data_IF_545984764264
#
_entry.id   IF_545984764264
#
_cell.length_a   1.000
_cell.length_b   1.000
_cell.length_c   1.000
_cell.angle_alpha   90.00
_cell.angle_beta   90.00
_cell.angle_gamma   90.00
#
_symmetry.space_group_name_H-M   'P 1'
#
loop_
_entity.id
_entity.type
_entity.pdbx_description
1 polymer ?
#
# COMPACT_ATOMS: atom_id res chain seq x y z
N UNK A 1 -3.40 -5.01 -2.07
CA UNK A 1 -3.22 -5.91 -0.99
C UNK A 1 -2.21 -6.57 -0.65
N UNK A 2 -1.01 -6.73 0.24
CA UNK A 2 -0.33 -7.61 0.54
C UNK A 2 -0.61 -7.94 1.73
N UNK A 3 -0.77 -9.10 1.66
CA UNK A 3 -1.35 -9.54 3.37
C UNK A 3 -0.03 -10.53 4.17
N UNK A 4 1.09 -10.50 4.42
CA UNK A 4 2.11 -11.61 5.41
C UNK A 4 1.63 -12.68 6.60
N UNK A 5 0.89 -13.66 6.49
CA UNK A 5 0.28 -14.92 7.16
C UNK A 5 1.32 -15.72 7.76
N UNK A 6 1.20 -15.38 9.39
CA UNK A 6 2.23 -16.43 9.83
C UNK A 6 1.55 -17.68 10.42
N UNK A 7 0.22 -18.01 10.57
CA UNK A 7 -0.25 -18.92 10.68
C UNK A 7 -0.50 -19.64 9.40
N UNK A 8 -0.75 -20.95 10.28
CA UNK A 8 -0.95 -21.91 9.02
C UNK A 8 -0.04 -22.42 7.76
N UNK A 9 -1.03 -21.71 6.55
CA UNK A 9 0.22 -22.22 5.61
C UNK A 9 1.74 -21.39 5.14
N UNK A 10 1.76 -19.91 6.40
CA UNK A 10 3.27 -19.76 6.21
C UNK A 10 3.43 -18.90 4.82
N UNK A 11 2.15 -18.30 4.30
CA UNK A 11 2.18 -18.08 2.96
C UNK A 11 2.43 -16.34 3.26
N UNK A 12 2.12 -15.67 2.05
CA UNK A 12 2.38 -14.67 1.70
C UNK A 12 0.56 -14.33 0.45
N UNK A 13 0.11 -14.01 0.52
CA UNK A 13 -1.43 -13.31 0.01
C UNK A 13 -1.74 -12.26 -0.68
N UNK A 14 -1.47 -11.73 -1.89
CA UNK A 14 -1.47 -10.76 -2.59
C UNK A 14 -2.85 -10.68 -3.40
N UNK A 15 -3.37 -9.49 -3.65
CA UNK A 15 -4.61 -9.53 -3.94
C UNK A 15 -5.29 -8.00 -4.64
N UNK A 16 -6.07 -8.04 -5.36
CA UNK A 16 -7.05 -6.63 -5.51
C UNK A 16 -8.65 -6.27 -4.94
N UNK A 17 -9.05 -5.78 -3.96
CA UNK A 17 -10.63 -5.55 -3.44
C UNK A 17 -11.13 -4.47 -4.22
N UNK A 18 -11.97 -4.52 -5.24
CA UNK A 18 -12.84 -3.85 -6.26
C UNK A 18 -14.11 -4.11 -6.00
N UNK A 19 -15.53 -3.18 -6.15
CA UNK A 19 -16.78 -3.67 -6.35
C UNK A 19 -17.30 -3.95 -4.94
N UNK A 20 -16.82 -3.88 -3.84
CA UNK A 20 -17.17 -4.61 -2.51
C UNK A 20 -16.56 -6.34 -2.33
N UNK A 21 -15.52 -6.62 -3.73
CA UNK A 21 -15.41 -8.55 -4.19
C UNK A 21 -13.65 -8.34 -3.89
N UNK A 22 -12.93 -9.45 -3.02
CA UNK A 22 -11.79 -9.78 -3.67
C UNK A 22 -11.92 -10.40 -4.71
N UNK A 23 -10.68 -10.35 -5.72
CA UNK A 23 -10.42 -11.04 -6.73
C UNK A 23 -9.95 -12.08 -6.70
N UNK A 24 -9.32 -13.41 -7.33
CA UNK A 24 -8.30 -14.31 -7.25
C UNK A 24 -6.86 -13.82 -6.87
N UNK A 25 -6.69 -14.82 -5.32
CA UNK A 25 -5.53 -14.15 -4.82
C UNK A 25 -4.14 -14.91 -5.52
N UNK A 26 -3.50 -14.25 -5.35
CA UNK A 26 -1.70 -14.71 -5.41
C UNK A 26 -1.40 -15.26 -4.53
N UNK A 27 -0.56 -16.29 -4.20
CA UNK A 27 0.30 -17.28 -3.03
C UNK A 27 1.91 -17.27 -3.42
N UNK A 28 2.33 -16.88 -2.19
CA UNK A 28 4.02 -16.74 -2.32
C UNK A 28 4.35 -17.35 -0.81
N UNK A 29 5.51 -18.17 -0.85
CA UNK A 29 6.24 -18.76 0.44
C UNK A 29 6.34 -17.71 1.18
N UNK A 30 6.31 -17.43 2.50
CA UNK A 30 6.67 -16.37 3.50
C UNK A 30 8.07 -16.53 4.24
N UNK A 31 8.84 -15.87 3.39
CA UNK A 31 10.07 -16.32 4.40
C UNK A 31 10.36 -15.52 5.60
N UNK A 32 9.53 -14.68 6.09
CA UNK A 32 9.93 -14.21 7.64
C UNK A 32 9.28 -14.74 8.93
N UNK A 33 9.82 -15.22 10.25
CA UNK A 33 9.55 -15.69 11.15
C UNK A 33 8.62 -14.53 11.66
N UNK A 34 7.83 -14.59 12.86
CA UNK A 34 7.62 -13.60 14.05
C UNK A 34 8.98 -12.96 14.70
N UNK A 35 8.67 -11.77 14.83
CA UNK A 35 9.95 -11.03 14.94
C UNK A 35 11.18 -10.82 14.37
N UNK A 36 11.29 -11.30 13.24
CA UNK A 36 12.39 -10.84 12.28
C UNK A 36 12.55 -9.26 11.61
N UNK A 37 13.50 -8.81 11.56
CA UNK A 37 13.92 -7.46 10.38
C UNK A 37 13.52 -7.62 9.36
N UNK A 38 12.51 -6.69 8.89
CA UNK A 38 13.22 -6.68 7.44
C UNK A 38 12.65 -5.61 6.88
N UNK A 39 13.00 -5.76 5.01
CA UNK A 39 13.17 -4.22 4.20
C UNK A 39 12.14 -4.61 3.34
N UNK A 40 10.85 -4.48 3.01
CA UNK A 40 9.98 -4.52 2.11
C UNK A 40 10.03 -3.60 0.90
N UNK A 41 10.46 -3.49 0.46
CA UNK A 41 10.83 -2.82 -1.09
C UNK A 41 9.47 -3.03 -1.95
N UNK A 42 8.67 -2.36 -2.59
CA UNK A 42 7.82 -2.44 -3.77
C UNK A 42 7.79 -1.66 -5.16
N UNK A 43 8.59 -2.20 -5.63
CA UNK A 43 8.87 -1.15 -7.09
C UNK A 43 7.09 -0.75 -7.90
N UNK A 44 7.48 0.16 -8.27
CA UNK A 44 6.00 0.43 -9.11
C UNK A 44 6.54 0.80 -10.71
N UNK A 45 5.81 -0.52 -11.55
CA UNK A 45 6.62 -0.78 -12.71
C UNK A 45 5.38 -0.68 -13.95
N UNK A 46 5.15 -0.44 -14.93
CA UNK A 46 4.54 -0.02 -16.02
C UNK A 46 3.58 -1.38 -15.95
N UNK A 47 4.18 -2.33 -15.57
CA UNK A 47 3.26 -3.92 -15.92
C UNK A 47 3.04 -4.74 -14.66
N UNK A 48 2.90 -3.52 -13.57
CA UNK A 48 2.61 -4.57 -12.20
C UNK A 48 3.60 -3.55 -11.31
N UNK A 49 3.71 -4.80 -9.80
CA UNK A 49 4.59 -4.18 -8.70
C UNK A 49 5.01 -5.39 -8.44
N UNK A 50 6.83 -5.01 -8.80
CA UNK A 50 7.77 -5.96 -8.26
C UNK A 50 7.67 -5.79 -6.69
N UNK A 51 8.12 -6.84 -6.18
CA UNK A 51 8.21 -6.88 -4.59
C UNK A 51 9.53 -7.54 -3.91
N UNK A 52 10.16 -6.75 -3.66
CA UNK A 52 11.77 -7.04 -2.62
C UNK A 52 11.27 -7.28 -1.62
N UNK A 53 11.98 -8.48 -0.53
CA UNK A 53 12.38 -8.59 0.78
C UNK A 53 13.47 -8.68 1.16
N UNK A 54 14.16 -8.14 1.96
CA UNK A 54 15.50 -7.97 2.46
C UNK A 54 16.80 -8.27 1.29
N UNK A 55 16.54 -7.23 0.24
CA UNK A 55 16.86 -7.38 -1.10
C UNK A 55 17.07 -8.09 -1.88
N UNK A 56 15.98 -9.61 -1.59
CA UNK A 56 15.53 -10.44 -2.67
C UNK A 56 14.28 -10.50 -3.16
N UNK A 57 14.20 -10.52 -4.69
CA UNK A 57 13.14 -10.82 -5.29
C UNK A 57 11.99 -11.55 -4.50
N UNK A 58 10.88 -11.01 -3.80
CA UNK A 58 9.88 -11.96 -3.27
C UNK A 58 8.76 -12.32 -4.34
N UNK A 59 8.18 -11.60 -5.21
CA UNK A 59 6.90 -11.55 -5.99
C UNK A 59 6.66 -10.30 -7.06
N UNK A 60 5.97 -10.71 -8.13
CA UNK A 60 5.50 -10.20 -9.22
C UNK A 60 3.99 -9.81 -9.04
N UNK A 61 3.45 -8.81 -9.09
CA UNK A 61 1.82 -8.60 -8.51
C UNK A 61 1.50 -7.65 -9.99
N UNK A 62 0.85 -8.24 -11.12
CA UNK A 62 0.62 -7.56 -12.58
C UNK A 62 -0.93 -6.51 -12.20
N UNK A 63 -0.21 -5.81 -12.57
CA UNK A 63 -1.96 -4.57 -12.10
C UNK A 63 -3.19 -4.92 -12.71
N UNK A 64 -4.22 -4.75 -11.70
CA UNK A 64 -5.69 -4.97 -12.13
C UNK A 64 -6.01 -3.98 -12.02
N UNK A 65 -5.83 -2.64 -11.49
CA UNK A 65 -6.29 -1.25 -11.81
C UNK A 65 -5.04 -0.54 -12.08
N UNK A 66 -5.06 1.08 -12.49
CA UNK A 66 -4.75 1.92 -13.10
C UNK A 66 -3.74 2.01 -12.01
N UNK A 67 -2.11 2.03 -11.89
CA UNK A 67 -1.20 2.42 -10.76
C UNK A 67 -1.58 3.72 -10.14
N UNK A 68 -1.92 4.88 -11.46
CA UNK A 68 -1.82 6.08 -11.42
C UNK A 68 -3.28 6.55 -10.21
N UNK A 69 -4.09 6.07 -10.03
CA UNK A 69 -5.08 5.78 -9.04
C UNK A 69 -4.79 5.34 -8.09
N UNK A 70 -3.66 5.26 -7.46
CA UNK A 70 -3.65 4.99 -6.00
C UNK A 70 -2.72 5.92 -5.07
N UNK A 71 -3.75 6.75 -4.15
CA UNK A 71 -3.11 7.92 -3.48
C UNK A 71 -2.76 7.25 -2.35
N UNK A 72 -2.97 6.23 -1.72
CA UNK A 72 -2.18 6.03 -0.37
C UNK A 72 -1.94 4.65 0.03
N UNK A 73 -0.91 4.67 0.74
CA UNK A 73 -0.77 3.43 1.43
C UNK A 73 -1.09 3.36 2.85
N UNK A 74 -1.96 2.22 3.49
CA UNK A 74 -2.18 1.64 4.27
C UNK A 74 -1.19 0.31 4.96
N UNK A 75 -1.43 0.43 6.50
CA UNK A 75 -0.27 -0.32 7.04
C UNK A 75 -0.86 -1.37 8.19
N UNK A 76 -1.51 -2.27 8.48
CA UNK A 76 -2.44 -2.93 9.08
C UNK A 76 -1.25 -4.14 10.43
N UNK A 77 -1.58 -4.69 11.46
CA UNK A 77 -1.82 -5.79 11.61
C UNK A 77 -0.33 -5.54 12.91
N UNK A 78 0.40 -7.10 13.29
CA UNK A 78 1.53 -6.76 14.06
C UNK A 78 2.68 -6.89 13.63
N UNK A 79 2.48 -5.66 13.24
CA UNK A 79 4.52 -5.43 12.40
C UNK A 79 4.52 -4.11 13.27
N UNK A 80 5.91 -3.59 13.35
CA UNK A 80 6.57 -2.87 13.56
C UNK A 80 7.33 -1.89 13.19
N UNK A 81 6.75 -0.74 12.29
CA UNK A 81 7.50 0.31 11.38
C UNK A 81 8.37 0.95 11.59
N UNK A 82 10.06 0.76 11.85
CA UNK A 82 10.59 1.79 11.86
C UNK A 82 10.29 3.37 11.20
N UNK A 83 10.41 3.16 9.58
CA UNK A 83 10.57 4.53 8.82
C UNK A 83 9.63 3.88 7.53
N UNK A 84 9.08 4.93 6.59
CA UNK A 84 8.54 4.42 5.66
C UNK A 84 9.10 5.50 4.33
N UNK A 85 10.01 4.89 3.47
CA UNK A 85 10.49 6.11 2.24
C UNK A 85 9.51 6.03 1.04
N UNK A 86 9.32 6.94 0.18
CA UNK A 86 9.45 7.19 -0.96
C UNK A 86 10.32 7.85 -1.81
N UNK A 87 10.73 6.94 -3.29
CA UNK A 87 11.63 7.79 -3.97
C UNK A 87 11.42 7.77 -5.77
N UNK A 88 11.69 8.18 -6.47
CA UNK A 88 11.40 7.94 -7.77
C UNK A 88 10.18 8.48 -7.75
N UNK A 89 9.31 9.55 -7.22
CA UNK A 89 8.08 10.19 -7.31
C UNK A 89 8.41 11.77 -7.73
N UNK A 90 7.75 12.03 -8.86
CA UNK A 90 7.68 13.80 -8.42
C UNK A 90 6.28 14.10 -7.83
N UNK A 91 6.85 14.14 -6.24
CA UNK A 91 5.72 15.15 -5.63
C UNK A 91 5.94 16.17 -6.11
N UNK A 92 4.40 16.43 -6.69
CA UNK A 92 4.00 18.06 -7.37
C UNK A 92 4.85 18.84 -6.02
N UNK A 93 3.80 17.93 -4.76
CA UNK A 93 3.80 18.80 -3.67
C UNK A 93 4.34 17.95 -2.41
N UNK A 94 5.46 17.96 -1.39
CA UNK A 94 6.14 17.14 -0.09
C UNK A 94 5.17 17.63 0.82
N UNK A 95 4.16 16.89 1.53
CA UNK A 95 3.80 16.66 2.66
C UNK A 95 4.63 17.39 3.80
N UNK A 96 4.86 18.32 4.19
CA UNK A 96 5.39 18.96 5.61
C UNK A 96 6.13 20.29 5.25
N UNK A 97 6.37 20.76 3.99
CA UNK A 97 6.63 21.90 4.09
C UNK A 97 5.58 23.00 3.53
N UNK A 98 5.00 23.62 4.74
CA UNK A 98 4.20 24.82 4.56
C UNK A 98 3.16 25.70 3.37
N UNK A 99 2.90 24.59 2.66
CA UNK A 99 2.24 24.52 1.36
C UNK A 99 1.27 23.98 1.20
N UNK A 100 0.32 23.71 2.21
CA UNK A 100 -0.65 22.61 1.83
C UNK A 100 -2.10 23.83 1.14
N UNK A 101 -1.94 23.75 0.11
CA UNK A 101 -3.29 24.84 -0.91
C UNK A 101 -3.48 23.53 -1.86
N UNK A 102 -3.17 22.44 -1.59
CA UNK A 102 -4.04 21.35 -2.31
C UNK A 102 -4.15 20.42 -1.56
N UNK A 103 -5.79 20.69 -1.56
CA UNK A 103 -6.80 19.59 -1.12
C UNK A 103 -6.89 18.68 -2.41
N UNK A 104 -6.76 17.36 -1.76
CA UNK A 104 -7.03 16.58 -2.72
C UNK A 104 -8.44 15.98 -3.05
N UNK A 105 -9.22 16.00 -1.62
CA UNK A 105 -10.54 15.93 -1.33
C UNK A 105 -10.71 14.95 -0.42
N UNK A 106 -9.49 14.46 0.29
CA UNK A 106 -9.26 13.10 1.20
C UNK A 106 -8.59 14.06 2.41
N UNK A 107 -9.57 14.37 3.29
CA UNK A 107 -9.40 14.59 4.84
C UNK A 107 -9.18 13.65 5.91
N UNK A 108 -8.42 13.99 7.23
CA UNK A 108 -8.37 13.19 8.17
C UNK A 108 -7.08 12.48 8.37
N UNK A 109 -6.09 12.02 8.10
CA UNK A 109 -4.79 11.76 8.33
C UNK A 109 -3.98 11.99 9.36
N UNK A 110 -4.84 11.12 10.44
CA UNK A 110 -3.98 10.46 11.93
C UNK A 110 -3.64 9.02 11.46
N UNK A 111 -2.50 8.66 11.42
CA UNK A 111 -2.11 7.13 11.81
C UNK A 111 -1.43 6.43 11.02
N UNK A 112 0.10 6.08 11.30
CA UNK A 112 0.54 5.11 11.17
C UNK A 112 0.08 4.01 12.47
N UNK A 113 -0.23 3.02 12.32
CA UNK A 113 -0.71 1.97 13.60
C UNK A 113 -1.77 2.01 14.25
N UNK A 114 -3.10 2.35 13.42
CA UNK A 114 -4.22 2.27 14.03
C UNK A 114 -4.47 0.99 14.32
N UNK A 115 -5.31 0.27 15.55
CA UNK A 115 -6.22 -0.83 15.68
C UNK A 115 -7.57 -1.01 14.37
N UNK A 116 -7.88 -0.23 13.86
CA UNK A 116 -8.94 -0.09 12.76
C UNK A 116 -8.40 0.65 11.62
N UNK A 117 -8.90 0.26 10.55
CA UNK A 117 -8.75 1.05 8.94
C UNK A 117 -9.50 1.71 9.14
N UNK A 118 -9.70 3.18 9.07
CA UNK A 118 -10.79 4.09 8.51
C UNK A 118 -10.51 4.49 6.97
N UNK A 119 -11.11 3.57 6.28
CA UNK A 119 -11.21 4.47 4.66
C UNK A 119 -11.30 5.62 4.52
N UNK A 120 -10.27 6.63 3.95
CA UNK A 120 -10.81 8.19 3.36
C UNK A 120 -12.10 8.27 3.12
N UNK A 121 -12.45 9.05 3.62
CA UNK A 121 -13.23 10.24 2.80
C UNK A 121 -13.05 10.35 1.75
N UNK A 122 -14.00 10.43 0.70
CA UNK A 122 -13.80 10.45 -0.55
C UNK A 122 -14.88 11.97 -0.84
N UNK A 123 -14.47 13.46 -0.58
CA UNK A 123 -15.72 14.51 -0.87
C UNK A 123 -16.08 14.21 -2.08
N UNK A 124 -17.13 13.69 -2.93
CA UNK A 124 -17.10 13.28 -4.20
C UNK A 124 -17.73 14.81 -5.04
N UNK A 125 -17.46 16.27 -4.79
CA UNK A 125 -17.29 16.98 -5.26
C UNK A 125 -16.00 17.66 -5.78
N UNK A 126 -15.30 16.94 -4.87
CA UNK A 126 -13.96 17.45 -5.35
C UNK A 126 -13.14 17.12 -6.87
N UNK A 127 -12.07 18.18 -7.20
CA UNK A 127 -11.81 18.20 -8.32
C UNK A 127 -10.06 17.40 -9.03
N UNK A 128 -10.29 16.82 -7.68
CA UNK A 128 -9.05 15.48 -7.57
C UNK A 128 -9.69 14.19 -7.19
N UNK A 129 -11.30 14.28 -7.02
CA UNK A 129 -11.03 12.72 -6.95
C UNK A 129 -11.44 12.20 -8.76
N UNK A 130 -10.27 11.03 -8.96
CA UNK A 130 -10.08 10.34 -10.40
C UNK A 130 -11.09 8.82 -10.22
N UNK A 131 -12.36 9.20 -9.54
CA UNK A 131 -13.06 7.66 -9.80
C UNK A 131 -14.63 8.65 -9.98
N UNK A 132 -14.52 9.31 -11.13
CA UNK A 132 -15.86 9.24 -11.69
C UNK A 132 -15.23 9.12 -13.32
#
# INVERSE_FOLDING_TARGET
HIDFRFQHEHEIVMNSFSHNAWGMEVRHHNPLRSGDHFHLHIHCKHHGYDIELNGHHLAHFPHRHNMSSVQVIGLKGGVHVKEVKFHGFHFRHSWGHGHATIDFGHGGYNGYGTSSYNAPVFNGGHTYNAYW
#
